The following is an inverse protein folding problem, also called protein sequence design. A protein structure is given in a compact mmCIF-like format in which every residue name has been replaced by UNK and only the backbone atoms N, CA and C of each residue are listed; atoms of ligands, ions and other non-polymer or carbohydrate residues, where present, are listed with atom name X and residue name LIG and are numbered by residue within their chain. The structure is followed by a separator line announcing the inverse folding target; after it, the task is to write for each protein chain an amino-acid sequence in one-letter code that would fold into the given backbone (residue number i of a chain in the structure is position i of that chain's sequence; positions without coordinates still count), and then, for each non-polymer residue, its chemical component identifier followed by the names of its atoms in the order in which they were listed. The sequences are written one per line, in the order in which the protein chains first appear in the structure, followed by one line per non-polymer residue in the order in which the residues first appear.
data_IF_014653909653
#
_entry.id   IF_014653909653
#
_cell.length_a   1.000
_cell.length_b   1.000
_cell.length_c   1.000
_cell.angle_alpha   90.00
_cell.angle_beta   90.00
_cell.angle_gamma   90.00
#
_symmetry.space_group_name_H-M   'P 1'
#
loop_
_entity.id
_entity.type
_entity.pdbx_description
1 polymer ?
#
# COMPACT_ATOMS: atom_id res chain seq x y z
N UNK A 1 -5.40 -7.93 -8.63
CA UNK A 1 -5.84 -7.70 -7.16
C UNK A 1 -6.16 -6.83 -6.99
N UNK A 2 -7.47 -6.09 -6.16
CA UNK A 2 -7.70 -4.88 -5.26
C UNK A 2 -6.72 -4.95 -4.27
N UNK A 3 -6.23 -3.81 -3.41
CA UNK A 3 -5.70 -3.89 -2.26
C UNK A 3 -6.11 -2.43 -1.80
N UNK A 4 -6.53 -2.20 -1.00
CA UNK A 4 -7.24 -1.12 -0.06
C UNK A 4 -6.17 -0.75 0.93
N UNK A 5 -5.75 0.26 1.39
CA UNK A 5 -4.13 0.35 2.79
C UNK A 5 -4.86 1.69 3.77
N UNK A 6 -5.08 0.93 5.00
CA UNK A 6 -4.99 2.15 5.91
C UNK A 6 -3.86 2.42 7.04
N UNK A 7 -4.16 3.84 7.20
CA UNK A 7 -2.79 4.00 7.98
C UNK A 7 -3.35 3.78 9.71
N UNK A 8 -2.44 3.76 10.38
CA UNK A 8 -3.25 2.96 11.92
C UNK A 8 -1.88 3.77 13.10
N UNK A 9 -0.70 4.31 12.66
CA UNK A 9 0.17 4.50 13.36
C UNK A 9 1.18 6.21 12.65
N UNK A 10 2.22 5.72 12.81
CA UNK A 10 3.17 7.11 12.13
C UNK A 10 2.67 6.37 10.75
N UNK A 11 2.78 7.93 9.69
CA UNK A 11 2.18 8.25 8.13
C UNK A 11 3.16 6.99 7.69
N UNK A 12 2.37 6.90 6.60
CA UNK A 12 3.32 6.00 5.72
C UNK A 12 3.08 6.51 3.77
N UNK A 13 4.03 6.03 3.13
CA UNK A 13 4.45 7.00 2.07
C UNK A 13 4.04 5.72 1.14
N UNK A 14 3.17 6.06 0.40
CA UNK A 14 2.70 4.78 -1.31
C UNK A 14 2.74 5.03 -2.19
N UNK A 15 3.02 3.96 -3.59
CA UNK A 15 3.20 4.64 -4.57
C UNK A 15 2.93 3.56 -5.65
N UNK A 16 1.66 3.91 -6.50
CA UNK A 16 1.70 3.32 -8.00
C UNK A 16 2.72 3.76 -8.82
N UNK A 17 3.08 2.61 -10.11
CA UNK A 17 4.16 2.88 -10.87
C UNK A 17 3.78 4.18 -11.61
N UNK A 18 4.27 5.32 -12.19
CA UNK A 18 3.53 6.16 -12.96
C UNK A 18 3.23 6.99 -12.37
N UNK A 19 2.34 7.24 -11.16
CA UNK A 19 1.89 8.27 -9.86
C UNK A 19 2.75 8.78 -9.30
N UNK A 20 2.55 10.14 -8.33
CA UNK A 20 3.46 10.35 -7.61
C UNK A 20 2.97 9.54 -5.97
N UNK A 21 4.05 9.55 -5.22
CA UNK A 21 3.55 9.42 -4.01
C UNK A 21 3.13 9.71 -3.06
N UNK A 22 1.92 9.07 -2.68
CA UNK A 22 0.57 9.42 -1.21
C UNK A 22 1.70 9.55 -0.29
N UNK A 23 1.37 10.30 1.03
CA UNK A 23 1.54 9.95 2.05
C UNK A 23 0.03 10.04 3.00
N UNK A 24 0.34 8.62 3.65
CA UNK A 24 -1.34 8.49 4.16
C UNK A 24 -1.02 8.70 5.92
N UNK A 25 -2.03 9.79 6.45
CA UNK A 25 -2.15 9.74 7.89
C UNK A 25 -3.38 9.16 8.13
N UNK A 26 -3.62 8.68 9.81
CA UNK A 26 -4.07 7.85 10.45
C UNK A 26 -5.43 8.27 9.91
N UNK A 27 -6.42 7.04 9.26
CA UNK A 27 -7.63 7.07 8.78
C UNK A 27 -7.69 7.20 7.46
N UNK A 28 -6.77 8.00 6.90
CA UNK A 28 -6.70 7.65 4.98
C UNK A 28 -6.47 6.78 4.44
N UNK A 29 -6.60 6.28 3.58
CA UNK A 29 -6.86 4.58 2.73
C UNK A 29 -6.06 5.62 0.89
N UNK A 30 -5.63 4.28 0.45
CA UNK A 30 -5.15 4.33 -0.62
C UNK A 30 -5.74 2.59 -1.51
N UNK A 31 -5.44 3.36 -2.65
CA UNK A 31 -6.43 2.28 -3.70
C UNK A 31 -5.59 1.88 -4.59
N UNK A 32 -5.02 0.52 -4.47
CA UNK A 32 -4.76 -0.13 -5.89
C UNK A 32 -5.72 -1.15 -7.07
N UNK A 33 -5.29 -0.85 -7.80
CA UNK A 33 -5.92 -1.89 -9.08
C UNK A 33 -5.14 -2.56 -9.69
N UNK A 34 -6.01 -3.69 -9.84
CA UNK A 34 -5.13 -4.98 -10.52
C UNK A 34 -4.25 -5.27 -11.80
N UNK A 35 -4.16 -4.16 -11.92
CA UNK A 35 -3.25 -3.74 -12.93
C UNK A 35 -1.90 -3.02 -12.80
N UNK A 36 -2.11 -2.57 -11.64
CA UNK A 36 -1.31 -1.20 -10.83
C UNK A 36 0.16 -1.99 -10.66
N UNK A 37 1.44 -1.67 -10.65
CA UNK A 37 2.50 -2.33 -9.94
C UNK A 37 2.69 -1.29 -9.04
N UNK A 38 2.65 -1.49 -7.61
CA UNK A 38 3.13 -1.41 -6.38
C UNK A 38 4.40 -1.10 -6.37
N UNK A 39 4.94 0.17 -6.13
CA UNK A 39 6.62 0.84 -6.23
C UNK A 39 6.87 1.06 -4.99
N UNK A 40 6.34 1.49 -4.18
CA UNK A 40 6.81 2.33 -2.71
C UNK A 40 5.55 1.98 -1.78
N UNK A 41 6.08 1.40 -0.66
CA UNK A 41 5.40 1.01 1.05
C UNK A 41 7.11 2.04 1.32
N UNK A 42 6.74 2.91 2.09
CA UNK A 42 7.81 3.39 3.26
C UNK A 42 7.09 3.66 4.79
N UNK A 43 8.10 3.79 6.07
CA UNK A 43 7.55 4.60 6.79
C UNK A 43 7.76 5.88 6.43
N UNK A 44 6.62 6.74 6.57
CA UNK A 44 6.91 8.10 6.68
C UNK A 44 8.22 8.56 8.02
N UNK A 45 8.01 8.33 8.89
CA UNK A 45 8.52 8.23 10.40
C UNK A 45 10.21 7.42 10.04
N UNK A 46 11.19 8.64 10.68
CA UNK A 46 12.21 7.85 10.80
C UNK A 46 12.55 7.25 12.23
N UNK A 47 12.24 7.88 13.12
CA UNK A 47 11.56 7.46 15.08
C UNK A 47 10.74 6.87 15.41
N UNK A 48 9.44 6.76 14.44
CA UNK A 48 7.99 5.99 15.03
C UNK A 48 7.81 5.23 14.20
N UNK A 49 7.25 3.63 14.26
CA UNK A 49 6.57 2.66 14.03
C UNK A 49 5.55 3.21 12.98
N UNK A 50 5.56 2.58 11.99
CA UNK A 50 4.20 2.59 11.50
C UNK A 50 3.65 1.30 11.23
N UNK A 51 2.11 1.39 11.30
CA UNK A 51 1.25 0.06 11.47
C UNK A 51 0.02 0.48 10.25
N UNK A 52 -0.25 -0.21 9.36
CA UNK A 52 -1.78 0.08 8.14
C UNK A 52 -1.82 -1.43 8.04
N UNK A 53 -3.37 -1.39 8.07
CA UNK A 53 -4.02 -2.62 7.39
C UNK A 53 -4.56 -3.02 5.95
N UNK A 54 -4.32 -3.73 5.38
CA UNK A 54 -4.53 -4.18 3.69
C UNK A 54 -5.35 -4.79 3.82
N UNK A 55 -6.68 -4.55 3.16
CA UNK A 55 -7.66 -5.15 2.88
C UNK A 55 -7.30 -6.03 0.77
N UNK A 56 -7.13 -7.19 0.85
CA UNK A 56 -6.75 -7.93 -0.73
C UNK A 56 -8.07 -8.75 -0.71
N UNK A 57 -8.69 -8.80 -2.74
CA UNK A 57 -9.22 -9.34 -2.89
C UNK A 57 -8.62 -10.18 -4.45
N UNK A 58 -8.59 -11.48 -4.10
CA UNK A 58 -7.55 -12.17 -5.18
C UNK A 58 -8.44 -13.19 -5.77
N UNK A 59 -8.07 -14.07 -6.63
CA UNK A 59 -8.77 -15.25 -6.75
C UNK A 59 -8.06 -16.67 -5.75
N UNK A 60 -8.94 -17.37 -5.18
CA UNK A 60 -8.37 -18.34 -4.77
C UNK A 60 -6.88 -18.88 -4.84
N UNK A 61 -6.79 -19.50 -4.09
CA UNK A 61 -5.05 -20.11 -4.81
C UNK A 61 -4.03 -19.35 -5.43
N UNK A 62 -4.50 -17.98 -5.79
CA UNK A 62 -2.85 -17.31 -6.15
C UNK A 62 -2.02 -16.59 -5.11
N UNK A 63 -0.84 -16.54 -5.22
CA UNK A 63 -0.34 -15.30 -3.91
C UNK A 63 -0.95 -14.15 -4.18
N UNK A 64 -0.54 -13.00 -3.17
CA UNK A 64 -1.10 -12.18 -2.59
C UNK A 64 -0.73 -11.09 -3.53
N UNK A 65 1.00 -11.19 -3.86
CA UNK A 65 1.58 -10.33 -4.70
C UNK A 65 2.95 -10.86 -5.59
N UNK A 66 3.16 -10.56 -6.54
CA UNK A 66 4.24 -11.47 -7.41
C UNK A 66 5.11 -10.36 -7.76
N UNK A 67 6.12 -10.47 -7.87
CA UNK A 67 7.25 -9.69 -8.00
C UNK A 67 7.36 -9.18 -9.62
N UNK A 68 7.32 -7.93 -9.83
CA UNK A 68 7.89 -7.12 -11.41
C UNK A 68 8.95 -8.03 -12.36
N UNK A 69 8.64 -8.57 -13.29
CA UNK A 69 10.18 -9.13 -14.11
C UNK A 69 11.04 -8.22 -14.49
#
# INVERSE_FOLDING_TARGET
MNAEVGAEGAAITMQVSGHEPVTLGVGETFYESPTDVHAVSKNASDTDPAKFLVFLVKNKETPPVIPVQ
#
